data_IF_615922710943
#
_entry.id   IF_615922710943
#
_cell.length_a   1.000
_cell.length_b   1.000
_cell.length_c   1.000
_cell.angle_alpha   90.00
_cell.angle_beta   90.00
_cell.angle_gamma   90.00
#
_symmetry.space_group_name_H-M   'P 1'
#
loop_
_entity.id
_entity.type
_entity.pdbx_description
1 polymer ?
#
# COMPACT_ATOMS: atom_id res chain seq x y z
N UNK A 1 28.11 54.66 -51.31
CA UNK A 1 27.56 53.55 -51.23
C UNK A 1 27.46 52.81 -50.34
N UNK A 2 26.28 53.16 -49.79
CA UNK A 2 25.11 52.56 -49.57
C UNK A 2 24.64 51.54 -48.97
N UNK A 3 24.28 51.57 -47.88
CA UNK A 3 23.07 50.90 -47.30
C UNK A 3 22.86 49.36 -47.25
N UNK A 4 22.69 49.11 -45.84
CA UNK A 4 21.68 48.92 -44.72
C UNK A 4 21.82 47.84 -43.95
N UNK A 5 21.26 48.23 -42.66
CA UNK A 5 20.79 47.70 -41.82
C UNK A 5 19.94 45.84 -41.87
N UNK A 6 19.91 45.36 -40.71
CA UNK A 6 19.26 45.28 -39.55
C UNK A 6 19.17 44.29 -38.39
N UNK A 7 19.78 44.52 -36.98
CA UNK A 7 18.83 43.69 -35.96
C UNK A 7 18.38 42.52 -35.75
N UNK A 8 19.32 41.95 -34.92
CA UNK A 8 18.24 40.34 -34.23
C UNK A 8 18.34 40.51 -32.55
N UNK A 9 17.46 39.86 -31.91
CA UNK A 9 16.66 40.05 -30.62
C UNK A 9 17.46 39.18 -29.88
N UNK A 10 17.95 39.55 -28.34
CA UNK A 10 17.74 38.53 -27.41
C UNK A 10 16.60 38.08 -26.91
N UNK A 11 16.63 36.58 -26.86
CA UNK A 11 15.94 35.63 -25.72
C UNK A 11 16.20 34.97 -25.35
N UNK A 12 16.07 35.28 -24.13
CA UNK A 12 16.18 34.54 -22.79
C UNK A 12 15.20 32.62 -22.73
N UNK A 13 16.06 31.81 -22.78
CA UNK A 13 16.05 29.87 -22.81
C UNK A 13 15.91 29.57 -21.01
N UNK A 14 14.71 28.97 -20.40
CA UNK A 14 14.94 28.52 -18.97
C UNK A 14 15.51 27.50 -19.15
N UNK A 15 16.08 27.33 -18.04
CA UNK A 15 16.30 25.86 -17.15
C UNK A 15 15.66 25.22 -16.91
N UNK A 16 15.31 23.65 -17.50
CA UNK A 16 14.99 22.24 -17.17
C UNK A 16 16.07 21.24 -15.76
N UNK A 17 15.41 20.87 -14.79
CA UNK A 17 16.63 19.60 -14.17
C UNK A 17 16.37 18.48 -14.57
N UNK A 18 17.59 18.29 -14.79
CA UNK A 18 17.61 16.82 -15.04
C UNK A 18 17.09 16.18 -13.95
N UNK A 19 16.25 14.74 -13.97
CA UNK A 19 15.71 14.17 -13.40
C UNK A 19 16.43 12.80 -13.59
N UNK A 20 17.53 12.50 -13.56
CA UNK A 20 18.19 11.04 -14.00
C UNK A 20 18.28 9.85 -12.86
N UNK A 21 17.54 9.21 -13.56
CA UNK A 21 17.08 7.49 -13.10
C UNK A 21 17.88 6.99 -12.40
N UNK A 22 18.28 7.11 -11.27
CA UNK A 22 19.16 6.38 -10.38
C UNK A 22 19.17 4.79 -10.70
N UNK A 23 20.16 4.28 -11.25
CA UNK A 23 20.24 2.82 -11.83
C UNK A 23 20.40 2.00 -10.69
N UNK A 24 19.80 1.25 -9.99
CA UNK A 24 20.10 0.23 -8.38
C UNK A 24 21.08 -0.67 -9.31
N UNK A 25 22.19 -0.89 -8.13
CA UNK A 25 23.51 -1.85 -8.60
C UNK A 25 23.49 -2.91 -8.29
N UNK A 26 22.33 -3.77 -8.63
CA UNK A 26 22.23 -4.91 -8.28
C UNK A 26 21.77 -5.61 -9.75
N UNK A 27 21.44 -4.94 -10.94
CA UNK A 27 20.52 -5.42 -11.76
C UNK A 27 21.67 -6.53 -13.12
N UNK A 28 21.88 -7.82 -12.37
CA UNK A 28 22.06 -8.73 -13.15
C UNK A 28 20.93 -9.65 -13.61
N UNK A 29 19.66 -9.13 -13.53
CA UNK A 29 18.51 -9.92 -13.80
C UNK A 29 18.30 -9.38 -15.83
N UNK A 30 18.76 -10.38 -16.36
CA UNK A 30 18.73 -9.86 -18.07
C UNK A 30 17.11 -10.29 -18.45
N UNK A 31 16.18 -10.50 -17.41
CA UNK A 31 14.90 -10.45 -17.98
C UNK A 31 14.08 -9.13 -18.28
N UNK A 32 14.59 -7.80 -18.49
CA UNK A 32 14.50 -6.30 -18.84
C UNK A 32 14.74 -6.21 -19.62
N UNK A 33 14.90 -6.16 -21.28
CA UNK A 33 15.76 -5.10 -21.68
C UNK A 33 15.84 -4.02 -21.69
N UNK A 34 16.50 -2.70 -22.00
CA UNK A 34 16.21 -1.14 -22.30
C UNK A 34 15.27 -1.14 -23.28
N UNK A 35 15.77 -1.55 -24.21
CA UNK A 35 14.44 -1.26 -25.49
C UNK A 35 13.09 -2.23 -24.98
N UNK A 36 12.65 -2.82 -24.40
CA UNK A 36 11.15 -3.73 -24.24
C UNK A 36 10.45 -2.11 -23.73
N UNK A 37 10.97 -1.46 -22.72
CA UNK A 37 9.78 -0.07 -22.66
C UNK A 37 9.91 1.10 -23.78
N UNK A 38 10.67 0.64 -24.72
CA UNK A 38 10.50 1.77 -26.23
C UNK A 38 9.20 1.18 -26.87
N UNK A 39 9.28 -0.70 -26.91
CA UNK A 39 8.29 -1.28 -28.01
C UNK A 39 7.00 -0.71 -27.28
N UNK A 40 6.95 -0.94 -25.78
CA UNK A 40 5.27 -0.04 -24.90
C UNK A 40 5.46 1.29 -25.07
N UNK A 41 6.31 2.03 -25.46
CA UNK A 41 5.73 3.75 -25.42
C UNK A 41 5.39 3.59 -27.30
N UNK A 42 5.56 3.06 -27.90
CA UNK A 42 6.03 3.08 -29.44
C UNK A 42 4.49 2.51 -30.25
N UNK A 43 4.20 1.34 -29.52
CA UNK A 43 3.30 0.41 -29.92
C UNK A 43 3.67 -0.22 -31.35
N UNK A 44 4.81 -0.32 -31.29
CA UNK A 44 5.24 -0.92 -32.99
C UNK A 44 5.54 -2.28 -32.71
N UNK A 45 5.26 -3.35 -33.76
CA UNK A 45 4.59 -4.94 -33.85
C UNK A 45 4.20 -5.09 -33.03
N UNK A 46 3.59 -4.57 -31.49
CA UNK A 46 2.48 -4.84 -31.11
C UNK A 46 1.20 -5.79 -31.34
N UNK A 47 1.08 -7.17 -30.81
CA UNK A 47 -0.18 -8.06 -31.60
C UNK A 47 -0.77 -8.42 -30.54
N UNK A 48 -1.12 -7.28 -29.37
CA UNK A 48 -2.33 -7.22 -28.30
C UNK A 48 -2.47 -6.14 -28.14
N UNK A 49 -3.65 -6.06 -27.52
CA UNK A 49 -4.08 -4.68 -26.67
C UNK A 49 -4.82 -5.26 -25.44
N UNK A 50 -4.16 -4.14 -24.22
CA UNK A 50 -5.07 -4.18 -23.35
C UNK A 50 -5.68 -3.02 -23.06
N UNK A 51 -7.43 -3.09 -22.89
CA UNK A 51 -8.02 -2.46 -22.81
C UNK A 51 -8.24 -1.93 -21.01
N UNK A 52 -8.21 -0.80 -20.26
CA UNK A 52 -8.67 -0.55 -19.21
C UNK A 52 -9.14 0.81 -18.70
N UNK A 53 -10.81 0.79 -18.98
CA UNK A 53 -11.82 2.25 -18.76
C UNK A 53 -11.35 3.03 -20.01
N UNK A 54 -10.95 4.11 -20.04
CA UNK A 54 -10.73 5.20 -21.24
C UNK A 54 -8.96 5.10 -21.58
N UNK A 55 -8.52 4.10 -20.85
CA UNK A 55 -6.89 3.57 -21.68
C UNK A 55 -7.22 2.36 -22.28
N UNK A 56 -6.02 2.58 -23.01
CA UNK A 56 -5.49 1.15 -24.12
C UNK A 56 -4.15 1.05 -24.56
N UNK A 57 -3.42 0.22 -24.17
CA UNK A 57 -1.95 -0.38 -24.43
C UNK A 57 -1.74 -1.42 -25.46
N UNK A 58 -1.45 -0.80 -26.65
CA UNK A 58 -0.72 -1.77 -27.40
C UNK A 58 0.65 -2.67 -26.79
N UNK A 59 0.47 -3.60 -26.50
CA UNK A 59 1.61 -4.88 -26.11
C UNK A 59 2.21 -5.93 -27.36
N UNK A 60 2.82 -6.42 -26.62
CA UNK A 60 3.60 -7.76 -27.73
C UNK A 60 3.06 -8.77 -26.40
N UNK A 61 2.62 -9.74 -27.25
CA UNK A 61 2.00 -11.34 -26.52
C UNK A 61 3.80 -11.73 -26.07
N UNK A 62 4.61 -11.65 -26.82
CA UNK A 62 5.97 -12.67 -26.69
C UNK A 62 6.70 -12.07 -24.75
N UNK A 63 6.30 -10.41 -24.92
CA UNK A 63 6.69 -9.83 -23.44
C UNK A 63 5.81 -10.22 -22.71
N UNK A 64 4.81 -9.93 -22.53
CA UNK A 64 3.41 -9.99 -21.36
C UNK A 64 3.60 -11.25 -21.37
N UNK A 65 3.29 -12.27 -22.21
CA UNK A 65 2.87 -13.98 -21.34
C UNK A 65 3.79 -14.64 -20.98
N UNK A 66 5.42 -13.89 -21.51
CA UNK A 66 6.60 -14.89 -21.02
C UNK A 66 6.78 -14.22 -19.61
N UNK A 67 6.12 -12.77 -19.09
CA UNK A 67 6.53 -12.28 -17.81
C UNK A 67 5.16 -12.57 -16.70
N UNK A 68 4.23 -12.52 -17.32
CA UNK A 68 3.05 -12.73 -16.69
C UNK A 68 2.45 -13.94 -17.03
N UNK A 69 2.14 -14.44 -15.65
CA UNK A 69 1.09 -15.80 -16.05
C UNK A 69 -0.30 -16.06 -16.27
N UNK A 70 -0.98 -14.48 -15.54
CA UNK A 70 -2.24 -14.40 -16.00
C UNK A 70 -2.47 -14.00 -17.12
N UNK A 71 -1.34 -13.17 -17.79
CA UNK A 71 -1.81 -12.51 -19.50
C UNK A 71 -1.26 -13.65 -20.19
N UNK A 72 -0.80 -14.58 -19.81
CA UNK A 72 -0.48 -15.88 -20.64
C UNK A 72 -1.52 -16.81 -20.81
N UNK A 73 -2.82 -16.94 -19.57
CA UNK A 73 -3.96 -17.98 -19.26
C UNK A 73 -4.79 -16.87 -20.56
N UNK A 74 -4.78 -15.96 -20.46
CA UNK A 74 -5.61 -14.93 -20.85
C UNK A 74 -5.63 -14.61 -22.41
N UNK A 75 -4.28 -14.49 -22.85
CA UNK A 75 -3.79 -14.38 -24.63
C UNK A 75 -3.91 -15.54 -24.95
N UNK A 76 -3.46 -16.97 -24.51
CA UNK A 76 -3.07 -18.19 -24.74
C UNK A 76 -4.51 -18.84 -25.74
N UNK A 77 -5.31 -18.71 -24.72
CA UNK A 77 -7.20 -19.29 -25.19
C UNK A 77 -7.25 -20.64 -25.05
N UNK A 78 -6.38 -21.52 -24.13
CA UNK A 78 -6.44 -22.86 -23.44
C UNK A 78 -7.90 -22.69 -22.49
N UNK A 79 -8.22 -21.81 -21.55
CA UNK A 79 -8.60 -21.88 -20.61
C UNK A 79 -10.43 -20.91 -20.72
N UNK A 80 -10.93 -21.82 -20.45
CA UNK A 80 -12.65 -21.21 -20.15
C UNK A 80 -12.78 -20.19 -21.36
N UNK A 81 -14.10 -20.28 -21.75
CA UNK A 81 -15.30 -19.35 -22.81
C UNK A 81 -14.41 -17.66 -22.81
N UNK A 82 -13.94 -17.21 -21.68
CA UNK A 82 -13.70 -15.75 -21.74
C UNK A 82 -12.49 -15.47 -22.52
N UNK A 83 -11.10 -16.48 -21.93
CA UNK A 83 -10.26 -16.41 -22.45
C UNK A 83 -9.83 -17.06 -24.25
N UNK A 84 -10.84 -17.84 -24.39
CA UNK A 84 -10.95 -18.26 -25.77
C UNK A 84 -11.37 -17.06 -26.27
N UNK A 85 -12.65 -15.98 -26.02
CA UNK A 85 -12.47 -14.66 -26.73
C UNK A 85 -11.34 -13.75 -26.37
N UNK A 86 -10.78 -13.59 -25.67
CA UNK A 86 -9.90 -12.62 -25.74
C UNK A 86 -8.38 -12.93 -26.39
N UNK A 87 -8.52 -14.12 -26.18
CA UNK A 87 -7.32 -15.00 -27.95
C UNK A 87 -7.42 -14.89 -28.52
N UNK A 88 -8.49 -14.58 -29.00
CA UNK A 88 -9.14 -14.51 -30.84
C UNK A 88 -9.04 -13.59 -31.02
N UNK A 89 -9.35 -12.62 -30.27
CA UNK A 89 -9.79 -10.88 -30.53
C UNK A 89 -8.23 -10.08 -30.26
N UNK A 90 -7.09 -10.97 -29.64
CA UNK A 90 -5.93 -10.36 -29.13
C UNK A 90 -6.20 -9.31 -28.41
N UNK A 91 -6.88 -9.25 -27.40
CA UNK A 91 -7.81 -8.42 -26.58
C UNK A 91 -7.84 -8.73 -25.10
N UNK A 92 -7.35 -7.88 -24.10
CA UNK A 92 -7.84 -8.26 -22.98
C UNK A 92 -8.28 -6.53 -22.45
N UNK A 93 -9.49 -7.16 -21.79
CA UNK A 93 -10.56 -5.65 -21.09
C UNK A 93 -10.25 -5.70 -19.68
N UNK A 94 -9.87 -5.06 -19.00
CA UNK A 94 -10.02 -5.08 -17.81
C UNK A 94 -11.02 -3.96 -17.29
N UNK A 95 -12.04 -4.36 -16.36
CA UNK A 95 -13.41 -3.01 -15.72
C UNK A 95 -12.46 -2.39 -15.10
N UNK A 96 -12.82 -1.30 -15.21
CA UNK A 96 -12.38 0.08 -14.88
C UNK A 96 -13.10 -0.18 -13.16
N UNK A 97 -14.34 -0.86 -13.05
CA UNK A 97 -14.83 -0.96 -11.86
C UNK A 97 -13.98 -1.71 -10.73
N UNK A 98 -12.84 -2.35 -11.16
CA UNK A 98 -12.36 -3.36 -10.37
C UNK A 98 -10.95 -3.12 -10.28
N UNK A 99 -10.37 -2.03 -11.06
CA UNK A 99 -9.06 -1.27 -10.93
C UNK A 99 -8.94 -0.31 -11.84
N UNK A 100 -8.39 0.75 -11.18
CA UNK A 100 -8.26 2.20 -11.81
C UNK A 100 -7.02 1.67 -12.87
N UNK A 101 -7.02 2.61 -13.99
CA UNK A 101 -6.58 2.21 -15.27
C UNK A 101 -4.97 2.98 -15.20
N UNK A 102 -4.90 3.77 -14.48
CA UNK A 102 -3.57 3.83 -13.46
C UNK A 102 -3.02 2.93 -13.10
N UNK A 103 -3.18 1.97 -12.27
CA UNK A 103 -2.29 0.86 -11.34
C UNK A 103 -2.46 -0.16 -12.56
N UNK A 104 -3.26 -0.52 -13.39
CA UNK A 104 -2.63 -1.53 -14.56
C UNK A 104 -1.75 -0.80 -15.78
N UNK A 105 -1.74 0.67 -15.46
CA UNK A 105 -0.59 1.04 -16.73
C UNK A 105 0.90 1.17 -16.04
N UNK A 106 0.62 1.03 -14.26
CA UNK A 106 2.25 0.70 -13.49
C UNK A 106 2.26 -0.80 -13.56
N UNK A 107 1.40 -1.63 -13.34
CA UNK A 107 1.81 -2.79 -13.72
C UNK A 107 2.61 -3.02 -15.21
N UNK A 108 2.01 -2.82 -16.12
CA UNK A 108 1.95 -3.01 -17.93
C UNK A 108 3.74 -2.52 -17.49
N UNK A 109 3.81 -1.12 -17.05
CA UNK A 109 5.04 -0.39 -17.11
C UNK A 109 6.21 -1.33 -16.63
N UNK A 110 5.92 -1.83 -15.48
CA UNK A 110 6.96 -2.60 -14.76
C UNK A 110 7.25 -4.46 -15.23
N UNK A 111 6.03 -4.67 -16.18
CA UNK A 111 6.24 -5.83 -16.67
C UNK A 111 7.43 -5.63 -18.16
N UNK A 112 7.35 -4.62 -18.43
CA UNK A 112 8.69 -3.53 -19.56
C UNK A 112 10.02 -3.35 -18.90
N UNK A 113 9.56 -2.88 -18.27
CA UNK A 113 10.91 -2.17 -17.40
C UNK A 113 11.61 -2.91 -16.36
N UNK A 114 10.68 -3.80 -15.50
CA UNK A 114 11.65 -4.04 -14.23
C UNK A 114 11.13 -2.93 -13.49
N UNK A 115 11.17 -2.06 -13.55
CA UNK A 115 10.93 -0.76 -12.54
C UNK A 115 10.00 -0.52 -12.26
N UNK A 116 9.65 -0.27 -10.45
CA UNK A 116 8.33 0.19 -9.84
C UNK A 116 8.45 1.69 -10.00
N UNK A 117 7.32 2.76 -10.40
CA UNK A 117 7.41 4.03 -10.68
C UNK A 117 5.84 4.44 -9.75
N UNK A 118 5.79 4.00 -8.66
CA UNK A 118 4.46 4.15 -7.71
C UNK A 118 4.12 5.72 -8.11
N UNK A 119 5.21 6.59 -7.70
CA UNK A 119 5.29 7.98 -8.06
C UNK A 119 4.39 9.09 -9.01
N UNK A 120 4.52 8.24 -10.31
CA UNK A 120 3.55 8.39 -11.14
C UNK A 120 2.20 8.15 -11.35
N UNK A 121 1.81 7.39 -10.26
CA UNK A 121 0.62 6.47 -10.04
C UNK A 121 -0.65 8.28 -9.17
N UNK A 122 -1.34 8.72 -10.51
CA UNK A 122 -2.32 9.68 -10.03
C UNK A 122 -2.90 9.84 -8.68
N UNK A 123 -3.33 10.97 -8.23
CA UNK A 123 -3.53 10.89 -6.71
C UNK A 123 -3.21 11.66 -5.71
N UNK A 124 -2.71 12.86 -5.72
CA UNK A 124 -2.04 13.88 -5.35
C UNK A 124 -2.51 13.49 -3.10
N UNK A 125 -3.83 13.00 -3.51
CA UNK A 125 -4.31 13.19 -1.86
C UNK A 125 -3.90 11.38 -1.15
N UNK A 126 -3.42 10.60 -2.43
CA UNK A 126 -3.20 9.11 -1.57
C UNK A 126 -1.68 9.04 -0.80
N UNK A 127 -1.89 8.69 0.08
CA UNK A 127 -0.42 8.43 0.60
C UNK A 127 0.47 7.25 -0.35
N UNK A 128 1.96 7.31 0.16
CA UNK A 128 2.43 6.13 -0.23
C UNK A 128 2.20 4.99 -0.04
N UNK A 129 1.55 4.53 1.06
CA UNK A 129 1.43 3.42 1.87
C UNK A 129 -0.03 2.92 1.19
N UNK A 130 -1.26 4.01 1.12
CA UNK A 130 -1.93 3.19 0.52
C UNK A 130 -2.12 2.93 -1.14
N UNK A 131 -0.85 3.72 -1.64
CA UNK A 131 -0.71 3.07 -3.58
C UNK A 131 -0.11 1.99 -3.26
N UNK A 132 0.82 1.81 -2.37
CA UNK A 132 1.78 0.41 -2.19
C UNK A 132 0.48 -0.76 -1.97
N UNK A 133 -0.56 -0.41 -0.82
CA UNK A 133 -1.58 -1.65 -0.80
C UNK A 133 -2.30 -1.71 -2.05
N UNK A 134 -3.20 -0.90 -2.59
CA UNK A 134 -3.89 -1.07 -4.15
C UNK A 134 -2.88 -1.76 -4.94
N UNK A 135 -1.90 -1.11 -5.28
CA UNK A 135 -1.07 -1.86 -6.16
C UNK A 135 -0.61 -3.45 -6.16
N UNK A 136 -0.46 -3.43 -4.96
CA UNK A 136 -0.17 -5.22 -3.97
C UNK A 136 -1.27 -5.93 -4.73
N UNK A 137 -2.44 -5.70 -4.07
CA UNK A 137 -3.93 -6.14 -4.51
C UNK A 137 -4.24 -6.31 -6.09
N UNK A 138 -3.17 -5.09 -7.17
CA UNK A 138 -3.38 -4.99 -8.24
C UNK A 138 -2.74 -6.97 -8.51
N UNK A 139 -1.16 -6.48 -8.30
CA UNK A 139 0.05 -7.60 -8.27
C UNK A 139 -0.83 -9.12 -8.03
N UNK A 140 -1.77 -9.18 -7.21
CA UNK A 140 -2.38 -10.52 -6.45
C UNK A 140 -3.42 -11.22 -7.60
N UNK A 141 -3.98 -10.03 -7.58
CA UNK A 141 -4.84 -10.14 -8.95
C UNK A 141 -4.59 -10.96 -10.24
N UNK A 142 -3.30 -9.97 -10.46
CA UNK A 142 -2.46 -10.39 -12.12
C UNK A 142 -1.55 -11.75 -11.66
N UNK A 143 -1.28 -11.99 -10.54
CA UNK A 143 -0.88 -13.33 -10.00
C UNK A 143 0.70 -12.89 -10.55
N UNK A 144 1.37 -11.80 -10.44
CA UNK A 144 2.51 -11.13 -10.80
C UNK A 144 3.13 -11.02 -9.27
N UNK A 145 4.11 -12.50 -8.96
CA UNK A 145 4.96 -12.10 -7.94
C UNK A 145 5.73 -11.06 -7.97
N UNK A 146 6.72 -11.03 -8.33
CA UNK A 146 7.62 -10.19 -8.76
C UNK A 146 7.12 -8.55 -8.48
N UNK A 147 6.22 -7.86 -8.80
CA UNK A 147 5.38 -6.89 -8.09
C UNK A 147 5.10 -6.58 -6.66
N UNK A 148 4.20 -7.95 -6.13
CA UNK A 148 3.91 -7.96 -4.82
C UNK A 148 5.22 -8.07 -3.88
N UNK A 149 6.09 -8.36 -4.22
CA UNK A 149 7.59 -8.37 -3.24
C UNK A 149 8.17 -6.79 -3.27
N UNK A 150 8.37 -6.32 -4.88
CA UNK A 150 8.66 -4.87 -4.25
C UNK A 150 8.07 -4.15 -4.18
N UNK A 151 6.66 -3.79 -4.60
CA UNK A 151 5.60 -3.40 -3.68
C UNK A 151 5.69 -3.21 -2.14
N UNK A 152 5.90 -4.32 -1.62
CA UNK A 152 5.98 -4.90 -0.10
C UNK A 152 7.59 -4.32 0.45
N UNK A 153 8.60 -4.28 -0.70
CA UNK A 153 9.99 -3.97 -0.04
C UNK A 153 9.40 -2.59 0.30
N UNK A 154 9.04 -1.92 -0.99
CA UNK A 154 9.13 -0.31 -0.99
C UNK A 154 8.20 0.37 0.16
N UNK A 155 7.09 -0.40 0.41
CA UNK A 155 5.93 -0.03 1.63
C UNK A 155 7.16 -0.13 2.97
N UNK A 156 7.51 -1.50 3.06
CA UNK A 156 8.52 -1.61 4.20
C UNK A 156 9.53 -0.57 4.25
N UNK A 157 10.50 0.19 3.53
CA UNK A 157 11.18 0.79 3.77
C UNK A 157 10.80 2.59 4.02
N UNK A 158 9.47 2.60 3.36
CA UNK A 158 9.04 3.61 3.87
C UNK A 158 8.52 3.54 5.22
N UNK A 159 8.06 2.73 5.37
CA UNK A 159 7.56 2.58 6.90
C UNK A 159 8.51 2.32 8.20
N UNK A 160 9.70 1.84 7.76
CA UNK A 160 10.98 1.82 8.26
C UNK A 160 11.42 3.76 8.39
N UNK A 161 11.57 4.59 7.41
CA UNK A 161 12.06 5.60 7.09
C UNK A 161 10.73 6.50 8.56
N UNK A 162 9.96 6.17 8.58
CA UNK A 162 8.75 6.86 9.37
C UNK A 162 9.30 6.48 11.23
N UNK A 163 9.07 5.07 10.85
CA UNK A 163 9.48 4.80 12.39
C UNK A 163 10.67 5.21 13.26
N UNK A 164 11.34 5.85 12.55
CA UNK A 164 12.90 6.22 12.46
C UNK A 164 12.47 7.78 12.92
N UNK A 165 11.86 7.97 11.90
CA UNK A 165 11.35 9.86 12.73
C UNK A 165 10.65 10.22 14.26
N UNK A 166 9.74 8.58 14.13
CA UNK A 166 8.48 9.00 15.32
C UNK A 166 9.43 8.22 16.72
N UNK A 167 10.46 7.28 16.36
CA UNK A 167 11.42 6.86 17.56
C UNK A 167 12.74 7.77 17.96
N UNK A 168 12.72 9.30 17.26
CA UNK A 168 14.17 9.54 17.41
C UNK A 168 13.95 10.13 18.69
N UNK A 169 15.38 9.83 19.33
CA UNK A 169 14.98 10.78 20.82
C UNK A 169 15.81 12.14 20.60
N UNK A 170 16.50 12.45 19.41
CA UNK A 170 17.23 13.28 19.11
C UNK A 170 16.13 14.97 18.15
N UNK A 171 15.40 14.19 17.60
CA UNK A 171 14.25 15.33 17.15
C UNK A 171 12.65 14.82 17.46
N UNK A 172 12.24 15.82 18.25
CA UNK A 172 10.78 15.56 18.33
C UNK A 172 10.03 15.89 16.94
N UNK A 173 9.04 14.90 16.66
CA UNK A 173 8.15 14.70 15.29
C UNK A 173 7.32 16.20 15.90
N UNK A 174 7.05 17.33 15.02
CA UNK A 174 6.40 18.38 15.18
C UNK A 174 4.68 17.28 14.91
N UNK A 175 4.16 18.26 15.70
CA UNK A 175 3.15 17.54 16.22
C UNK A 175 2.02 17.61 14.48
N UNK A 176 2.19 18.26 13.37
CA UNK A 176 1.27 18.18 12.60
C UNK A 176 2.10 17.20 11.27
N UNK A 177 3.09 16.58 11.73
CA UNK A 177 3.84 15.98 11.00
C UNK A 177 3.59 14.04 11.71
N UNK A 178 3.32 14.48 12.53
CA UNK A 178 2.72 12.81 13.74
C UNK A 178 1.46 12.83 13.18
N UNK A 179 0.22 13.95 12.74
CA UNK A 179 -0.87 14.15 12.63
C UNK A 179 -0.48 13.45 10.73
N UNK A 180 -0.09 14.16 10.24
CA UNK A 180 -0.06 13.30 8.66
C UNK A 180 0.21 12.52 8.48
N UNK A 181 1.33 11.78 9.29
CA UNK A 181 1.32 10.21 9.27
C UNK A 181 0.40 9.47 9.80
N UNK A 182 -0.37 9.75 10.80
CA UNK A 182 -1.45 9.33 11.60
C UNK A 182 -2.68 8.94 10.36
N UNK A 183 -3.28 9.98 9.86
CA UNK A 183 -3.84 10.08 8.70
C UNK A 183 -3.60 9.40 7.86
N UNK A 184 -2.43 9.23 7.19
CA UNK A 184 -1.76 8.55 5.67
C UNK A 184 -1.70 6.74 6.33
N UNK A 185 -1.61 6.82 7.61
CA UNK A 185 -1.74 5.29 7.99
C UNK A 185 -2.94 4.69 8.15
N UNK A 186 -4.23 5.30 8.49
CA UNK A 186 -5.34 5.28 8.66
C UNK A 186 -6.17 5.08 7.04
N UNK A 187 -5.47 5.54 6.51
CA UNK A 187 -6.05 5.63 4.95
C UNK A 187 -5.57 4.35 4.44
N UNK A 188 -4.87 4.19 4.85
CA UNK A 188 -3.82 2.76 4.35
C UNK A 188 -4.27 1.24 5.14
N UNK A 189 -4.68 1.87 5.95
CA UNK A 189 -5.71 0.62 7.45
C UNK A 189 -6.77 0.00 6.61
N UNK A 190 -7.60 1.29 6.26
CA UNK A 190 -9.08 1.36 5.31
C UNK A 190 -9.18 0.69 4.01
N UNK A 191 -7.44 0.93 2.78
CA UNK A 191 -7.75 0.38 2.00
C UNK A 191 -7.46 -1.61 2.16
N UNK A 192 -6.31 -1.48 3.07
CA UNK A 192 -6.18 -2.70 3.68
C UNK A 192 -7.16 -3.95 3.89
N UNK A 193 -8.38 -3.15 4.87
CA UNK A 193 -9.18 -4.80 5.37
C UNK A 193 -10.37 -3.95 4.77
N UNK A 194 -10.60 -3.26 4.56
CA UNK A 194 -12.24 -2.64 3.29
C UNK A 194 -12.25 -2.94 2.41
N UNK A 195 -11.33 -2.49 1.38
CA UNK A 195 -11.36 -2.73 -0.04
C UNK A 195 -10.40 -3.86 -0.38
N UNK A 196 -9.71 -4.34 -0.05
CA UNK A 196 -8.49 -5.80 -0.38
C UNK A 196 -8.55 -6.19 0.92
N UNK A 197 -9.65 -6.83 1.68
CA UNK A 197 -9.32 -7.99 2.74
C UNK A 197 -8.97 -9.29 2.87
N UNK A 198 -7.93 -9.55 1.53
CA UNK A 198 -7.27 -10.53 0.88
C UNK A 198 -5.82 -10.19 0.74
N UNK A 199 -5.37 -9.13 0.93
CA UNK A 199 -3.85 -8.80 1.06
C UNK A 199 -3.59 -8.80 2.40
N UNK A 200 -3.10 -9.75 2.90
CA UNK A 200 -2.79 -10.28 4.47
C UNK A 200 -1.43 -9.79 4.32
N UNK A 201 -0.62 -10.19 3.42
CA UNK A 201 0.61 -9.82 3.91
C UNK A 201 1.32 -8.13 4.08
N UNK A 202 0.22 -7.45 3.23
CA UNK A 202 0.55 -5.99 3.50
C UNK A 202 -0.33 -5.70 4.87
N UNK A 203 -1.41 -5.99 5.35
CA UNK A 203 -2.52 -6.23 6.67
C UNK A 203 -1.43 -6.63 7.62
N UNK A 204 -0.61 -7.46 7.41
CA UNK A 204 0.59 -8.05 8.65
C UNK A 204 1.77 -6.87 8.57
N UNK A 205 2.27 -6.56 7.59
CA UNK A 205 3.28 -5.17 7.61
C UNK A 205 2.85 -4.34 8.48
N UNK A 206 1.51 -3.49 8.16
CA UNK A 206 0.69 -2.48 8.86
C UNK A 206 1.30 -3.17 10.13
N UNK A 207 0.16 -4.08 10.35
CA UNK A 207 -0.11 -4.10 11.91
C UNK A 207 0.96 -4.24 13.17
N UNK A 208 2.24 -5.15 12.24
CA UNK A 208 3.66 -4.81 12.70
C UNK A 208 4.26 -3.20 12.74
N UNK A 209 3.92 -2.62 12.02
CA UNK A 209 4.27 -0.98 12.59
C UNK A 209 3.59 -0.66 13.50
N UNK A 210 2.46 -1.09 13.68
CA UNK A 210 1.96 0.23 14.44
C UNK A 210 1.93 -0.60 15.61
N UNK A 211 2.47 -1.72 15.84
CA UNK A 211 2.75 -2.39 17.21
C UNK A 211 4.52 -2.24 17.80
N UNK A 212 4.84 -1.89 16.62
CA UNK A 212 6.58 -1.10 16.90
C UNK A 212 5.96 0.30 17.47
N UNK A 213 5.07 1.10 16.51
CA UNK A 213 5.34 1.98 17.11
C UNK A 213 4.58 2.59 18.87
N UNK A 214 3.90 1.87 18.64
CA UNK A 214 3.16 1.52 20.42
C UNK A 214 3.44 2.75 21.54
N UNK A 215 4.87 2.88 21.54
CA UNK A 215 5.85 3.25 22.52
C UNK A 215 5.30 4.85 22.45
N UNK A 216 5.11 5.25 21.32
CA UNK A 216 4.47 6.62 20.81
C UNK A 216 3.06 6.83 20.39
N UNK A 217 2.54 6.12 19.64
CA UNK A 217 1.00 6.59 19.42
C UNK A 217 0.28 6.79 20.36
N UNK A 218 0.18 6.01 21.37
CA UNK A 218 -1.18 6.50 22.83
C UNK A 218 -1.19 8.04 23.02
N UNK A 219 0.32 8.72 22.81
CA UNK A 219 0.35 10.35 23.20
C UNK A 219 0.03 10.36 22.29
N UNK A 220 -0.72 10.52 20.98
CA UNK A 220 -1.26 11.08 19.73
C UNK A 220 -2.89 11.02 19.96
N UNK A 221 -3.02 12.42 20.23
CA UNK A 221 -4.72 12.73 20.33
C UNK A 221 -5.47 12.50 19.20
N UNK A 222 -4.62 12.47 18.04
CA UNK A 222 -5.28 12.05 16.47
C UNK A 222 -5.52 10.64 16.29
N UNK A 223 -4.36 9.90 17.08
CA UNK A 223 -4.61 8.47 16.96
C UNK A 223 -5.18 8.04 17.59
N UNK A 224 -5.98 8.47 19.11
CA UNK A 224 -7.27 8.00 19.49
C UNK A 224 -7.99 8.40 19.25
N UNK A 225 -8.45 9.26 18.48
CA UNK A 225 -9.39 9.89 17.78
C UNK A 225 -9.63 8.69 16.41
N UNK A 226 -8.80 8.19 15.68
CA UNK A 226 -8.92 7.48 14.85
C UNK A 226 -8.90 6.31 14.82
N UNK A 227 -8.28 5.66 15.64
CA UNK A 227 -8.77 4.37 16.43
C UNK A 227 -9.54 3.49 16.75
N UNK A 228 -11.32 4.27 17.06
CA UNK A 228 -12.26 4.13 17.44
C UNK A 228 -13.49 3.88 16.06
N UNK A 229 -12.59 4.40 14.95
CA UNK A 229 -12.80 4.09 13.27
C UNK A 229 -12.74 3.31 12.48
N UNK A 230 -11.36 2.48 13.51
CA UNK A 230 -10.32 1.58 12.52
C UNK A 230 -11.53 0.17 11.95
N UNK A 231 -11.10 -0.16 10.83
CA UNK A 231 -12.09 -1.70 10.84
C UNK A 231 -11.63 -2.36 11.58
N UNK A 232 -12.74 -3.15 11.65
CA UNK A 232 -12.61 -4.25 13.24
C UNK A 232 -11.61 -5.12 12.84
N UNK A 233 -11.71 -5.75 11.62
CA UNK A 233 -10.63 -6.80 12.05
C UNK A 233 -8.89 -6.58 11.91
N UNK A 234 -8.49 -4.93 11.34
CA UNK A 234 -7.81 -4.41 12.01
C UNK A 234 -7.53 -4.20 13.32
N UNK A 235 -8.72 -3.86 14.29
CA UNK A 235 -8.64 -3.93 15.71
C UNK A 235 -8.18 -5.46 16.60
N UNK A 236 -8.71 -5.99 15.41
CA UNK A 236 -8.86 -7.74 16.25
C UNK A 236 -7.20 -8.17 15.91
N UNK A 237 -6.61 -8.15 14.52
CA UNK A 237 -5.36 -8.32 14.69
C UNK A 237 -4.06 -7.47 14.82
N UNK A 238 -4.36 -6.34 15.35
CA UNK A 238 -3.58 -5.56 16.18
C UNK A 238 -3.68 -5.33 17.67
N UNK A 239 -4.52 -5.99 18.50
CA UNK A 239 -4.49 -6.54 19.45
C UNK A 239 -3.89 -7.97 20.06
N UNK A 240 -4.56 -8.64 18.89
CA UNK A 240 -4.01 -10.49 19.11
C UNK A 240 -2.40 -10.06 18.33
N UNK A 241 -1.86 -9.52 17.72
CA UNK A 241 -0.03 -8.92 18.04
C UNK A 241 0.56 -8.39 19.12
N UNK A 242 -0.51 -7.47 20.06
CA UNK A 242 -0.29 -7.27 21.28
C UNK A 242 -0.53 -8.39 22.12
N UNK A 243 -1.34 -8.77 22.28
CA UNK A 243 -1.70 -10.04 22.87
C UNK A 243 -0.65 -11.27 23.17
N UNK A 244 -0.01 -11.40 21.92
CA UNK A 244 0.58 -12.80 21.60
C UNK A 244 1.93 -12.73 21.90
N UNK A 245 2.42 -11.80 22.00
CA UNK A 245 3.78 -10.94 21.87
C UNK A 245 4.79 -11.81 20.91
N UNK A 246 3.90 -11.60 20.45
CA UNK A 246 4.97 -11.28 18.74
C UNK A 246 5.53 -10.70 18.08
N UNK A 247 6.99 -10.69 18.08
CA UNK A 247 8.60 -9.89 17.53
C UNK A 247 7.73 -9.11 16.70
N UNK A 248 7.62 -7.54 16.55
CA UNK A 248 7.39 -6.78 15.15
C UNK A 248 8.94 -6.94 14.84
N UNK A 249 8.92 -7.24 13.44
CA UNK A 249 9.92 -7.17 12.36
C UNK A 249 10.94 -5.89 12.94
N UNK A 250 10.32 -4.74 13.22
CA UNK A 250 10.62 -3.70 14.07
C UNK A 250 11.89 -3.86 15.39
N UNK A 251 10.76 -4.52 15.87
CA UNK A 251 11.18 -4.12 17.35
C UNK A 251 12.25 -5.37 17.70
N UNK A 252 12.08 -7.04 17.27
CA UNK A 252 11.79 -7.82 17.84
C UNK A 252 11.81 -8.51 18.36
N UNK A 253 12.24 -9.82 19.42
CA UNK A 253 11.76 -10.17 20.63
C UNK A 253 11.62 -9.65 21.73
N UNK A 254 11.28 -8.41 21.80
CA UNK A 254 11.18 -7.01 23.07
C UNK A 254 11.11 -7.73 24.06
N UNK A 255 11.32 -7.96 25.24
CA UNK A 255 11.31 -8.53 26.41
C UNK A 255 10.24 -6.78 27.58
N UNK A 256 11.34 -5.97 26.48
CA UNK A 256 10.78 -4.68 26.44
C UNK A 256 9.63 -3.29 26.35
N UNK A 257 9.29 -4.04 25.09
CA UNK A 257 7.86 -3.47 24.63
C UNK A 257 7.07 -3.83 26.24
N UNK A 258 6.34 -2.76 26.22
CA UNK A 258 5.57 -2.26 27.53
C UNK A 258 4.54 -3.49 27.37
N UNK A 259 4.76 -4.72 28.00
CA UNK A 259 3.93 -6.19 28.38
C UNK A 259 2.66 -5.45 27.90
N UNK A 260 1.55 -5.52 26.93
CA UNK A 260 0.19 -5.21 26.68
C UNK A 260 -0.51 -6.48 27.13
N UNK A 261 -1.31 -6.78 28.14
CA UNK A 261 -2.58 -7.87 28.26
C UNK A 261 -3.59 -7.82 27.99
N UNK A 262 -4.32 -8.27 27.85
CA UNK A 262 -5.88 -7.70 27.34
C UNK A 262 -6.37 -7.60 28.75
N UNK A 263 -7.59 -6.72 28.94
CA UNK A 263 -8.09 -6.95 29.96
C UNK A 263 -9.02 -8.48 30.12
N UNK A 264 -9.41 -8.93 31.22
CA UNK A 264 -10.03 -10.29 31.11
C UNK A 264 -11.41 -10.11 30.37
N UNK A 265 -12.20 -9.09 30.88
CA UNK A 265 -13.48 -9.18 30.73
C UNK A 265 -14.04 -7.59 29.77
N UNK A 266 -14.67 -7.76 29.29
CA UNK A 266 -14.68 -6.25 28.20
C UNK A 266 -15.49 -5.20 29.28
N UNK A 267 -15.03 -3.79 28.67
CA UNK A 267 -15.06 -2.71 29.53
C UNK A 267 -16.54 -2.50 29.94
N UNK A 268 -17.58 -2.49 28.90
CA UNK A 268 -18.97 -2.21 29.05
C UNK A 268 -19.77 -3.26 29.63
N UNK A 269 -19.96 -4.54 29.15
CA UNK A 269 -20.35 -5.99 29.79
C UNK A 269 -20.09 -6.44 30.78
N UNK A 270 -18.55 -6.57 30.93
CA UNK A 270 -18.05 -7.41 31.63
C UNK A 270 -17.92 -9.11 31.41
N UNK A 271 -18.20 -9.05 30.12
CA UNK A 271 -18.13 -10.40 29.54
C UNK A 271 -16.83 -10.98 29.38
N UNK A 272 -16.25 -11.99 29.65
CA UNK A 272 -14.94 -12.58 30.12
C UNK A 272 -14.74 -12.91 28.74
N UNK A 273 -13.25 -12.57 28.45
CA UNK A 273 -12.38 -12.65 27.21
C UNK A 273 -12.54 -14.99 27.39
N UNK A 274 -13.52 -15.48 27.20
CA UNK A 274 -14.27 -16.46 26.72
C UNK A 274 -13.70 -17.27 25.44
N UNK A 275 -12.79 -18.26 25.18
CA UNK A 275 -12.13 -18.74 23.85
C UNK A 275 -12.15 -18.58 22.99
N UNK A 276 -11.25 -16.66 22.18
CA UNK A 276 -11.35 -16.48 21.00
C UNK A 276 -12.12 -16.07 20.37
N UNK A 277 -13.75 -16.62 20.43
CA UNK A 277 -14.66 -16.10 19.47
C UNK A 277 -15.25 -14.82 19.05
N UNK A 278 -14.87 -14.66 18.05
CA UNK A 278 -14.88 -13.80 16.83
C UNK A 278 -15.47 -11.65 17.95
N UNK A 279 -14.69 -11.34 17.34
CA UNK A 279 -15.01 -9.81 17.14
C UNK A 279 -15.28 -8.37 17.88
N UNK A 280 -14.24 -8.41 18.84
CA UNK A 280 -14.02 -7.48 19.26
C UNK A 280 -12.91 -6.23 19.29
N UNK A 281 -13.15 -5.14 19.96
CA UNK A 281 -12.67 -3.94 19.46
C UNK A 281 -12.09 -2.81 20.64
N UNK A 282 -10.86 -2.76 20.18
CA UNK A 282 -10.04 -2.11 21.56
C UNK A 282 -10.31 -0.49 21.56
N UNK A 283 -10.55 -0.47 23.53
CA UNK A 283 -11.00 0.73 23.96
C UNK A 283 -10.10 2.15 23.72
N UNK A 284 -10.12 3.15 22.84
CA UNK A 284 -9.19 4.18 22.78
C UNK A 284 -8.85 4.91 23.93
N UNK A 285 -10.29 5.02 24.41
CA UNK A 285 -10.57 6.23 25.98
C UNK A 285 -9.20 5.32 27.43
N UNK A 286 -9.21 4.41 26.99
CA UNK A 286 -8.44 3.40 28.23
C UNK A 286 -7.29 2.95 27.88
N UNK A 287 -6.56 3.20 26.60
CA UNK A 287 -5.60 2.99 26.42
C UNK A 287 -4.07 4.00 27.11
N UNK A 288 -3.38 4.09 28.39
CA UNK A 288 -2.13 4.49 29.15
C UNK A 288 -1.21 3.82 27.99
N UNK A 289 -0.48 4.79 28.47
CA UNK A 289 0.97 4.78 27.94
C UNK A 289 1.82 3.48 28.97
N UNK A 290 1.36 3.45 30.19
CA UNK A 290 2.13 2.47 30.93
C UNK A 290 1.08 1.58 31.19
N UNK A 291 0.20 1.16 30.88
CA UNK A 291 -0.79 0.17 31.17
C UNK A 291 -0.41 -1.23 30.58
N UNK A 292 -0.02 -2.07 31.87
CA UNK A 292 0.18 -3.56 31.36
C UNK A 292 -1.57 -4.30 30.81
N UNK A 293 -2.42 -3.60 30.67
CA UNK A 293 -3.67 -3.90 30.33
C UNK A 293 -4.59 -3.06 29.22
N UNK A 294 -4.56 -3.79 27.75
CA UNK A 294 -5.23 -3.16 26.90
C UNK A 294 -6.44 -3.51 27.27
N UNK A 295 -7.63 -2.68 27.28
CA UNK A 295 -9.16 -2.88 27.64
C UNK A 295 -9.86 -2.68 25.99
N UNK A 296 -10.81 -3.60 26.46
CA UNK A 296 -11.78 -3.91 25.16
C UNK A 296 -12.96 -3.66 24.94
N UNK A 297 -13.79 -3.74 24.07
CA UNK A 297 -15.17 -3.70 24.01
C UNK A 297 -15.81 -4.94 23.14
N UNK A 298 -16.86 -5.51 23.46
CA UNK A 298 -17.55 -6.58 22.28
C UNK A 298 -18.09 -5.74 21.28
N UNK A 299 -18.48 -6.83 20.49
CA UNK A 299 -19.26 -6.08 19.36
C UNK A 299 -20.57 -5.48 19.59
N UNK A 300 -20.94 -6.17 20.23
CA UNK A 300 -22.70 -5.57 20.80
C UNK A 300 -22.33 -4.27 21.43
N UNK A 301 -21.77 -4.15 22.25
CA UNK A 301 -21.02 -3.29 23.23
C UNK A 301 -20.80 -2.01 22.13
N UNK A 302 -19.89 -1.70 21.56
CA UNK A 302 -19.70 -0.69 20.76
C UNK A 302 -20.64 0.12 19.45
N UNK A 303 -21.71 -1.29 19.08
CA UNK A 303 -22.70 -0.97 18.51
C UNK A 303 -23.93 -0.20 19.42
N UNK A 304 -23.98 -0.59 20.19
CA UNK A 304 -25.32 -0.25 20.94
C UNK A 304 -24.46 1.35 22.18
N UNK A 305 -23.75 1.39 22.04
CA UNK A 305 -23.22 2.54 23.24
C UNK A 305 -21.92 3.55 22.41
N UNK A 306 -21.55 2.62 21.80
CA UNK A 306 -19.71 3.33 20.95
C UNK A 306 -18.94 3.00 21.99
N UNK A 307 -17.93 3.71 22.05
CA UNK A 307 -16.86 4.12 22.77
C UNK A 307 -17.03 4.88 23.91
N UNK A 308 -17.96 5.57 24.33
CA UNK A 308 -18.38 5.87 25.55
C UNK A 308 -17.80 5.56 26.56
N UNK A 309 -17.36 6.48 27.99
CA UNK A 309 -17.54 5.58 29.27
C UNK A 309 -18.64 5.49 29.89
N UNK A 310 -18.43 4.74 30.73
CA UNK A 310 -19.81 3.84 31.42
C UNK A 310 -19.93 5.10 32.73
N UNK A 311 -20.94 5.91 32.68
CA UNK A 311 -20.77 6.64 34.18
C UNK A 311 -20.61 6.13 35.20
#
# INVERSE_FOLDING_TARGET
>A
MADSDTTSTSRSGADKPNNELVPNPDNSDHRFLPNDIMLLETGNFADAVIICGQKSWNVHKIIICSRCDWFRKALDGNFEMVAIKEARTNTVTIPESEFSSDYVACLIFYIYSGALDIGKIPGDEMSLVEKCVRLWAVADFFLFEPLQKDTLALMEDHLDAWLRKILSAKQKLKDAECIVIIEQLFSAISAAYIDYPHARPVQKLIVDFVHAGLIRWPFSSKFRELLPRAPQNFSHAFLVATINRNASRWTGDVKRCNRIRPSGHCTWCLEELSDWKDDWVIDPETMRPLAIETHWRCRSCVEEHGFKRRR
#
